data_IF_685480399322
#
_entry.id   IF_685480399322
#
_cell.length_a   1.000
_cell.length_b   1.000
_cell.length_c   1.000
_cell.angle_alpha   90.00
_cell.angle_beta   90.00
_cell.angle_gamma   90.00
#
_symmetry.space_group_name_H-M   'P 1'
#
loop_
_entity.id
_entity.type
_entity.pdbx_description
1 polymer ?
#
# COMPACT_ATOMS: atom_id res chain seq x y z
N UNK A 1 51.72 -24.33 -29.92
CA UNK A 1 51.67 -24.17 -28.72
C UNK A 1 50.68 -24.71 -27.79
N UNK A 2 51.04 -25.74 -27.13
CA UNK A 2 50.09 -26.54 -26.11
C UNK A 2 50.25 -25.61 -24.42
N UNK A 3 48.76 -25.29 -24.00
CA UNK A 3 49.25 -24.30 -22.86
C UNK A 3 48.78 -25.95 -22.17
N UNK A 4 49.08 -25.94 -20.65
CA UNK A 4 48.49 -27.56 -19.93
C UNK A 4 47.55 -26.70 -18.68
N UNK A 5 46.53 -27.30 -18.72
CA UNK A 5 45.57 -27.48 -17.49
C UNK A 5 46.33 -27.47 -15.91
N UNK A 6 45.74 -27.05 -14.96
CA UNK A 6 46.52 -27.44 -14.26
C UNK A 6 45.22 -26.53 -12.83
N UNK A 7 44.60 -27.24 -12.75
CA UNK A 7 44.04 -27.51 -11.48
C UNK A 7 44.00 -27.97 -10.18
N UNK A 8 44.03 -26.67 -9.34
CA UNK A 8 44.20 -26.49 -7.71
C UNK A 8 43.47 -26.82 -6.57
N UNK A 9 42.41 -27.46 -6.72
CA UNK A 9 41.72 -26.86 -5.61
C UNK A 9 42.28 -27.38 -4.14
N UNK A 10 41.81 -26.53 -2.96
CA UNK A 10 41.86 -26.32 -2.07
C UNK A 10 40.83 -25.75 -1.16
N UNK A 11 40.01 -26.78 -0.94
CA UNK A 11 39.11 -26.69 0.37
C UNK A 11 39.59 -26.33 1.25
N UNK A 12 38.88 -24.82 2.17
CA UNK A 12 39.50 -25.07 3.72
C UNK A 12 38.44 -24.06 4.02
N UNK A 13 37.26 -25.07 4.86
CA UNK A 13 36.34 -24.37 5.72
C UNK A 13 36.36 -23.90 6.55
N UNK A 14 35.94 -23.17 7.09
CA UNK A 14 35.65 -22.39 8.30
C UNK A 14 34.38 -21.46 8.28
N UNK A 15 33.37 -22.34 9.06
CA UNK A 15 33.23 -22.18 10.51
C UNK A 15 32.17 -20.85 11.17
N UNK A 16 31.10 -20.86 11.05
CA UNK A 16 30.00 -20.19 11.23
C UNK A 16 29.13 -20.61 12.08
N UNK A 17 29.54 -20.78 13.55
CA UNK A 17 29.04 -20.94 14.71
C UNK A 17 27.61 -20.40 15.16
N UNK A 18 26.32 -20.91 14.77
CA UNK A 18 25.08 -20.26 15.13
C UNK A 18 24.58 -20.52 16.44
N UNK A 19 24.93 -19.03 16.88
CA UNK A 19 24.55 -18.84 18.10
C UNK A 19 22.43 -18.52 18.00
N UNK A 20 22.34 -19.42 18.62
CA UNK A 20 20.83 -20.05 18.51
C UNK A 20 20.35 -18.73 20.36
N UNK A 21 20.21 -17.59 20.12
CA UNK A 21 19.53 -16.64 21.15
C UNK A 21 17.85 -16.88 21.10
N UNK A 22 17.28 -17.81 21.94
CA UNK A 22 16.29 -18.20 22.69
C UNK A 22 15.63 -17.00 23.54
N UNK A 23 14.17 -16.03 22.84
CA UNK A 23 13.55 -15.16 23.34
C UNK A 23 12.78 -15.47 23.90
N UNK A 24 12.73 -15.70 25.45
CA UNK A 24 11.43 -15.67 26.06
C UNK A 24 10.58 -15.06 25.92
N UNK A 25 9.34 -15.27 25.17
CA UNK A 25 7.65 -14.51 25.54
C UNK A 25 7.48 -14.28 26.42
N UNK A 26 7.40 -13.19 27.33
CA UNK A 26 6.86 -12.82 28.16
C UNK A 26 5.60 -12.84 28.97
N UNK A 27 4.93 -13.72 28.40
CA UNK A 27 3.42 -13.48 28.49
C UNK A 27 3.27 -12.81 30.08
N UNK A 28 2.19 -11.72 29.95
CA UNK A 28 2.11 -11.26 31.36
C UNK A 28 0.19 -11.82 31.11
N UNK A 29 -0.01 -12.96 32.02
CA UNK A 29 -1.42 -12.76 32.52
C UNK A 29 -1.80 -11.89 33.78
N UNK A 30 -2.67 -10.93 33.66
CA UNK A 30 -3.04 -10.16 34.64
C UNK A 30 -3.94 -11.17 35.21
N UNK A 31 -3.78 -11.17 36.36
CA UNK A 31 -4.57 -11.29 37.51
C UNK A 31 -6.23 -11.59 37.67
N UNK A 32 -6.80 -12.15 37.34
CA UNK A 32 -8.04 -11.63 38.23
C UNK A 32 -8.51 -11.95 39.28
N UNK A 33 -8.29 -10.68 40.01
CA UNK A 33 -8.84 -10.19 41.28
C UNK A 33 -10.59 -10.18 41.31
N UNK A 34 -10.69 -11.12 42.12
CA UNK A 34 -12.42 -11.14 42.42
C UNK A 34 -12.97 -10.29 43.28
N UNK A 35 -14.08 -9.15 42.58
CA UNK A 35 -14.37 -8.72 43.30
C UNK A 35 -16.33 -9.28 43.65
N UNK A 36 -16.29 -9.06 45.05
CA UNK A 36 -18.03 -9.53 45.72
C UNK A 36 -18.86 -8.77 44.79
N UNK A 37 -20.23 -9.52 45.02
CA UNK A 37 -21.71 -9.08 44.49
C UNK A 37 -22.39 -7.95 45.09
N UNK A 38 -21.72 -6.72 44.63
CA UNK A 38 -22.56 -4.71 45.06
C UNK A 38 -23.76 -4.91 44.22
N UNK A 39 -24.83 -4.69 44.88
CA UNK A 39 -25.96 -4.41 44.32
C UNK A 39 -25.96 -4.11 42.91
N UNK A 40 -27.51 -4.61 42.12
CA UNK A 40 -28.03 -4.12 40.50
C UNK A 40 -28.29 -2.86 40.59
N UNK A 41 -27.70 -1.58 40.48
CA UNK A 41 -28.11 -0.44 39.99
C UNK A 41 -28.78 -0.74 38.53
N UNK A 42 -30.36 -1.10 38.54
CA UNK A 42 -30.93 -1.00 37.10
C UNK A 42 -30.62 0.00 36.18
N UNK A 43 -29.61 0.62 35.61
CA UNK A 43 -28.96 1.33 34.84
C UNK A 43 -30.11 1.29 33.95
N UNK A 44 -31.11 2.45 33.51
CA UNK A 44 -32.31 2.72 32.58
C UNK A 44 -31.20 3.09 30.98
N UNK A 45 -31.96 1.84 30.39
CA UNK A 45 -30.96 1.84 28.77
C UNK A 45 -31.11 3.66 28.56
N UNK A 46 -29.62 4.33 28.62
CA UNK A 46 -29.22 5.78 28.36
C UNK A 46 -29.56 5.49 26.54
N UNK A 47 -30.50 5.86 25.88
CA UNK A 47 -30.06 6.00 24.56
C UNK A 47 -29.37 6.37 23.81
N UNK A 48 -28.81 5.34 22.82
CA UNK A 48 -27.45 4.88 22.41
C UNK A 48 -27.70 5.70 21.12
N UNK A 49 -26.59 6.91 21.17
CA UNK A 49 -26.50 8.10 20.49
C UNK A 49 -26.64 7.08 18.93
N UNK A 50 -27.57 7.56 17.82
CA UNK A 50 -27.45 6.93 16.47
C UNK A 50 -26.32 7.76 16.05
N UNK A 51 -25.20 6.62 16.29
CA UNK A 51 -23.77 7.39 15.58
C UNK A 51 -24.15 8.06 14.12
N UNK A 52 -24.45 9.54 13.93
CA UNK A 52 -24.04 10.09 12.81
C UNK A 52 -22.93 9.54 11.52
N UNK A 53 -23.10 9.30 10.48
CA UNK A 53 -21.99 8.60 9.49
C UNK A 53 -20.74 9.84 9.33
N UNK A 54 -20.03 9.24 9.12
CA UNK A 54 -18.58 9.98 9.52
C UNK A 54 -18.97 10.75 7.91
N UNK A 55 -18.34 11.43 7.67
CA UNK A 55 -18.61 12.83 6.36
C UNK A 55 -17.57 11.87 5.85
N UNK A 56 -18.10 12.38 4.22
CA UNK A 56 -17.41 11.00 2.89
C UNK A 56 -15.95 11.93 2.89
N UNK A 57 -15.06 11.23 2.88
CA UNK A 57 -13.43 11.67 2.53
C UNK A 57 -13.23 12.25 1.69
N UNK A 58 -12.72 13.82 2.09
CA UNK A 58 -12.14 14.96 0.96
C UNK A 58 -10.60 15.03 1.44
N UNK A 59 -10.05 15.91 0.36
CA UNK A 59 -8.13 16.16 -0.15
C UNK A 59 -7.83 16.91 0.97
N UNK A 60 -7.23 16.83 1.74
CA UNK A 60 -6.64 17.78 3.01
C UNK A 60 -4.96 17.39 2.47
N UNK A 61 -4.65 18.74 1.68
CA UNK A 61 -3.79 19.17 0.93
C UNK A 61 -2.58 19.35 2.11
N UNK A 62 -2.95 20.19 3.80
CA UNK A 62 -1.74 19.92 4.28
C UNK A 62 -1.51 18.91 5.14
N UNK A 63 -1.45 17.94 4.75
CA UNK A 63 -1.71 16.46 5.60
C UNK A 63 -0.73 15.62 5.19
N UNK A 64 -0.30 15.04 5.59
CA UNK A 64 0.42 13.62 4.99
C UNK A 64 -0.41 12.94 4.05
N UNK A 65 0.58 11.95 3.05
CA UNK A 65 -0.36 10.92 2.04
C UNK A 65 -1.00 10.19 2.93
N UNK A 66 -0.51 9.47 4.08
CA UNK A 66 -0.98 8.48 4.90
C UNK A 66 -2.60 9.00 5.70
N UNK A 67 -2.35 10.83 5.82
CA UNK A 67 -3.90 10.95 6.22
C UNK A 67 -4.45 11.31 4.68
N UNK A 68 -4.46 11.19 3.54
CA UNK A 68 -5.22 11.30 2.60
C UNK A 68 -5.07 9.48 1.88
N UNK A 69 -4.82 8.45 2.52
CA UNK A 69 -4.79 7.03 1.45
C UNK A 69 -6.49 6.80 1.43
N UNK A 70 -7.30 7.16 2.95
CA UNK A 70 -8.60 6.75 2.72
C UNK A 70 -9.09 7.47 1.58
N UNK A 71 -8.76 8.96 1.53
CA UNK A 71 -9.98 9.46 0.27
C UNK A 71 -9.19 8.86 -0.90
N UNK A 72 -8.42 9.03 -1.69
CA UNK A 72 -7.49 8.12 -2.27
C UNK A 72 -8.06 6.88 -3.13
N UNK A 73 -8.10 6.20 -2.13
CA UNK A 73 -8.86 4.76 -2.03
C UNK A 73 -10.31 4.94 -2.30
N UNK A 74 -10.82 5.82 -1.70
CA UNK A 74 -12.16 5.72 -2.02
C UNK A 74 -12.32 6.15 -3.58
N UNK A 75 -11.80 7.51 -3.94
CA UNK A 75 -11.82 7.76 -6.03
C UNK A 75 -11.49 6.23 -6.39
N UNK A 76 -10.35 5.94 -6.18
CA UNK A 76 -9.92 4.70 -7.53
C UNK A 76 -10.91 3.58 -6.64
N UNK A 77 -11.44 2.64 -5.99
CA UNK A 77 -12.44 1.94 -5.82
C UNK A 77 -13.77 2.45 -6.81
N UNK A 78 -13.96 3.97 -6.75
CA UNK A 78 -14.94 3.99 -7.46
C UNK A 78 -14.94 3.91 -9.29
N UNK A 79 -13.40 3.86 -9.69
CA UNK A 79 -13.47 3.69 -10.78
C UNK A 79 -13.07 2.37 -11.13
N UNK A 80 -12.33 1.48 -9.95
CA UNK A 80 -12.19 -0.09 -9.85
C UNK A 80 -13.34 -0.80 -10.36
N UNK A 81 -15.01 -0.22 -10.27
CA UNK A 81 -16.39 -0.59 -9.86
C UNK A 81 -16.58 -0.36 -11.32
N UNK A 82 -16.31 0.78 -12.19
CA UNK A 82 -16.56 0.60 -13.19
C UNK A 82 -15.57 0.69 -14.17
N UNK A 83 -14.73 1.28 -14.38
CA UNK A 83 -13.73 1.15 -15.26
C UNK A 83 -12.15 0.61 -14.60
N UNK A 84 -12.35 -0.77 -14.46
CA UNK A 84 -10.94 -1.15 -13.47
C UNK A 84 -10.03 -1.40 -14.33
N UNK A 85 -9.65 -1.33 -15.72
CA UNK A 85 -8.75 -1.96 -16.95
C UNK A 85 -8.29 -0.21 -17.04
N UNK A 86 -9.15 0.53 -16.99
CA UNK A 86 -8.66 2.18 -17.60
C UNK A 86 -7.60 2.71 -17.02
N UNK A 87 -6.51 2.32 -17.30
CA UNK A 87 -5.77 3.12 -16.09
C UNK A 87 -5.52 5.05 -16.00
N UNK A 88 -6.19 5.88 -17.53
CA UNK A 88 -6.40 7.07 -17.44
C UNK A 88 -8.14 7.44 -16.76
N UNK A 89 -8.97 6.54 -16.58
CA UNK A 89 -10.00 6.57 -15.68
C UNK A 89 -9.60 6.89 -14.06
N UNK A 90 -8.34 6.36 -13.70
CA UNK A 90 -8.09 6.26 -12.29
C UNK A 90 -7.47 8.10 -12.13
N UNK A 91 -6.51 8.12 -13.15
CA UNK A 91 -5.88 9.98 -13.46
C UNK A 91 -6.99 10.79 -13.36
N UNK A 92 -8.06 10.41 -14.55
CA UNK A 92 -8.58 11.53 -14.18
C UNK A 92 -9.86 11.82 -12.82
N UNK A 93 -9.65 10.82 -12.31
CA UNK A 93 -10.58 10.48 -11.25
C UNK A 93 -9.82 11.42 -9.79
N UNK A 94 -8.56 11.16 -9.83
CA UNK A 94 -8.25 11.41 -9.19
C UNK A 94 -7.63 13.19 -9.13
N UNK A 95 -7.49 13.36 -10.51
CA UNK A 95 -7.98 15.23 -10.95
C UNK A 95 -8.96 15.89 -10.69
N UNK A 96 -10.27 15.04 -10.76
CA UNK A 96 -11.50 15.47 -10.33
C UNK A 96 -11.73 15.44 -8.55
N UNK A 97 -10.74 14.70 -8.28
CA UNK A 97 -10.63 14.58 -6.53
C UNK A 97 -9.58 15.71 -6.33
N UNK A 98 -9.00 16.61 -6.92
CA UNK A 98 -7.98 17.64 -6.51
C UNK A 98 -6.83 16.95 -6.41
N UNK A 99 -6.28 15.99 -7.02
CA UNK A 99 -4.58 15.85 -6.78
C UNK A 99 -3.61 16.14 -8.06
N UNK A 100 -2.86 16.82 -7.99
CA UNK A 100 -2.29 17.44 -8.85
C UNK A 100 -1.76 16.11 -10.25
N UNK A 101 -2.36 16.47 -11.27
CA UNK A 101 -1.29 15.94 -12.30
C UNK A 101 -0.27 16.03 -12.65
N UNK A 102 0.38 16.92 -12.47
CA UNK A 102 1.59 16.88 -12.55
C UNK A 102 2.80 16.27 -11.91
N UNK A 103 2.05 15.78 -10.59
CA UNK A 103 2.82 14.65 -9.59
C UNK A 103 2.56 13.36 -9.86
N UNK A 104 1.50 12.84 -10.86
CA UNK A 104 1.01 11.19 -11.01
C UNK A 104 2.02 10.72 -12.08
N UNK A 105 2.50 9.54 -11.83
CA UNK A 105 2.70 8.39 -12.90
C UNK A 105 1.42 7.01 -13.08
N UNK A 106 1.69 6.56 -13.98
CA UNK A 106 0.74 5.37 -14.97
C UNK A 106 1.72 4.63 -15.52
N UNK A 107 1.41 3.31 -15.59
CA UNK A 107 1.84 2.38 -16.17
C UNK A 107 1.23 2.08 -17.47
N UNK A 108 1.84 1.51 -18.10
CA UNK A 108 1.15 1.00 -19.65
C UNK A 108 -0.48 -0.07 -19.17
N UNK A 109 -1.61 0.44 -19.51
CA UNK A 109 -2.86 -0.38 -19.96
C UNK A 109 -2.56 -1.26 -20.74
N UNK A 110 -2.05 -1.61 -21.60
CA UNK A 110 -1.85 -2.42 -22.67
C UNK A 110 -0.38 -3.27 -22.98
N UNK A 111 -0.23 -3.96 -23.39
CA UNK A 111 0.98 -4.54 -23.45
C UNK A 111 1.53 -4.10 -25.29
N UNK A 112 2.81 -4.81 -25.00
CA UNK A 112 3.00 -4.47 -26.91
C UNK A 112 2.63 -4.91 -28.51
N UNK A 113 1.46 -6.24 -27.83
CA UNK A 113 0.74 -7.09 -28.62
C UNK A 113 -1.07 -6.35 -28.50
N UNK A 114 -1.17 -5.44 -27.78
CA UNK A 114 -2.21 -4.59 -27.47
C UNK A 114 -3.61 -5.72 -27.03
N UNK A 115 -2.66 -6.35 -26.08
CA UNK A 115 -3.68 -6.99 -24.60
C UNK A 115 -3.73 -6.06 -23.64
N UNK A 116 -4.66 -6.29 -22.65
CA UNK A 116 -4.47 -5.76 -21.67
C UNK A 116 -3.95 -5.93 -20.50
N UNK A 117 -3.07 -4.97 -19.95
CA UNK A 117 -1.82 -5.65 -18.78
C UNK A 117 -2.31 -6.40 -17.65
N UNK A 118 -2.30 -7.27 -16.97
CA UNK A 118 -2.55 -7.56 -15.78
C UNK A 118 -2.46 -7.19 -14.79
N UNK A 119 -1.73 -5.87 -14.56
CA UNK A 119 -1.85 -4.68 -13.94
C UNK A 119 -1.71 -3.26 -14.25
N UNK A 120 -2.49 -3.07 -13.77
CA UNK A 120 -1.51 -1.02 -14.05
C UNK A 120 -1.91 -0.59 -12.80
N UNK A 121 -0.42 0.36 -12.72
CA UNK A 121 -0.07 0.73 -11.69
C UNK A 121 -0.09 2.52 -11.86
N UNK A 122 -0.98 3.19 -10.57
CA UNK A 122 -0.68 4.36 -10.70
C UNK A 122 -0.32 5.00 -9.57
N UNK A 123 0.41 6.57 -9.75
CA UNK A 123 0.79 7.03 -8.39
C UNK A 123 0.34 8.76 -8.38
N UNK A 124 0.50 9.60 -6.85
CA UNK A 124 0.56 10.45 -7.06
C UNK A 124 1.91 11.11 -5.93
N UNK A 125 2.57 11.95 -6.12
CA UNK A 125 3.89 12.27 -5.46
C UNK A 125 2.70 12.97 -4.41
N UNK A 126 3.07 12.57 -2.88
CA UNK A 126 2.02 14.12 -2.53
C UNK A 126 2.71 14.24 -0.66
N UNK A 127 2.90 15.35 -0.54
CA UNK A 127 3.70 15.66 0.67
C UNK A 127 5.12 15.13 1.16
N UNK A 128 6.22 14.94 0.19
CA UNK A 128 7.41 13.65 0.23
C UNK A 128 7.18 12.79 0.48
N UNK A 129 5.49 11.96 0.22
CA UNK A 129 5.81 10.74 -0.42
C UNK A 129 4.91 10.07 -1.07
N UNK A 130 4.97 8.67 -1.67
CA UNK A 130 3.95 8.14 -3.01
C UNK A 130 2.45 7.80 -2.21
N UNK A 131 1.15 8.18 -2.78
CA UNK A 131 -0.04 7.49 -2.62
C UNK A 131 0.43 6.44 -4.55
N UNK A 132 0.24 5.09 -3.52
CA UNK A 132 0.41 3.94 -5.11
C UNK A 132 -0.66 3.60 -5.19
N UNK A 133 -1.58 3.22 -6.44
CA UNK A 133 -2.29 2.51 -6.48
C UNK A 133 -2.38 1.58 -7.23
N UNK A 134 -2.78 -0.02 -7.38
CA UNK A 134 -2.49 -0.99 -8.11
C UNK A 134 -3.93 -1.50 -8.22
N UNK A 135 -4.37 -1.86 -9.55
CA UNK A 135 -5.44 -2.35 -9.98
C UNK A 135 -5.02 -3.75 -11.15
N UNK A 136 -5.40 -5.16 -10.46
CA UNK A 136 -5.24 -5.84 -11.43
C UNK A 136 -5.80 -6.99 -11.18
N UNK A 137 -6.62 -8.05 -12.23
CA UNK A 137 -7.72 -9.20 -11.71
C UNK A 137 -6.82 -10.39 -11.46
N UNK A 138 -5.15 -10.28 -11.21
CA UNK A 138 -4.29 -11.18 -11.23
C UNK A 138 -3.98 -10.90 -9.80
N UNK A 139 -4.42 -9.71 -8.86
CA UNK A 139 -3.71 -9.61 -7.87
C UNK A 139 -5.13 -9.30 -7.03
N UNK A 140 -6.16 -9.78 -7.30
CA UNK A 140 -7.59 -9.60 -6.24
C UNK A 140 -7.91 -8.84 -6.70
N UNK A 141 -8.09 -7.44 -7.61
CA UNK A 141 -8.53 -6.19 -7.55
C UNK A 141 -7.77 -4.93 -7.31
N UNK A 142 -8.36 -4.17 -6.54
CA UNK A 142 -7.31 -3.13 -6.56
C UNK A 142 -6.69 -3.17 -5.25
N UNK A 143 -5.58 -2.95 -4.84
CA UNK A 143 -4.51 -2.21 -3.69
C UNK A 143 -4.18 -0.96 -3.66
N UNK A 144 -3.79 -0.85 -2.87
CA UNK A 144 -2.88 0.43 -2.55
C UNK A 144 -1.74 0.27 -1.01
N UNK A 145 -1.34 1.62 -0.95
CA UNK A 145 0.36 1.76 0.25
C UNK A 145 0.37 3.42 -0.21
N UNK A 146 1.00 3.63 0.65
CA UNK A 146 1.94 4.85 1.18
C UNK A 146 3.12 4.22 0.83
N UNK A 147 4.26 4.94 -0.06
CA UNK A 147 5.63 4.73 0.07
C UNK A 147 6.48 5.80 -0.15
N UNK A 148 7.91 5.82 0.04
CA UNK A 148 9.00 6.89 0.08
C UNK A 148 9.23 6.80 -1.44
N UNK A 149 9.57 8.21 -1.39
CA UNK A 149 9.87 8.58 -3.26
C UNK A 149 11.35 7.46 -3.15
N UNK A 150 11.40 7.34 -4.27
CA UNK A 150 12.57 6.67 -4.45
C UNK A 150 13.31 7.03 -5.35
N UNK A 151 15.05 7.08 -4.85
CA UNK A 151 15.77 7.83 -4.68
C UNK A 151 16.19 7.99 -6.94
N UNK A 152 15.32 8.10 -7.60
CA UNK A 152 15.46 8.53 -9.26
C UNK A 152 14.23 9.30 -8.60
N UNK A 153 13.81 10.08 -7.09
CA UNK A 153 12.57 10.85 -7.83
C UNK A 153 11.65 10.75 -8.06
N UNK A 154 10.69 9.11 -8.57
CA UNK A 154 9.55 8.85 -9.01
C UNK A 154 9.05 7.74 -8.06
N UNK A 155 8.24 7.33 -8.79
CA UNK A 155 7.29 6.87 -7.17
C UNK A 155 6.94 5.48 -7.63
N UNK A 156 7.22 5.06 -9.17
CA UNK A 156 6.89 3.66 -9.34
C UNK A 156 8.26 2.88 -9.63
N UNK A 157 8.23 1.99 -9.99
CA UNK A 157 9.82 1.37 -10.33
C UNK A 157 9.34 0.98 -11.82
N UNK A 158 8.17 0.38 -12.21
CA UNK A 158 8.10 -0.26 -13.23
C UNK A 158 7.93 1.50 -14.45
N UNK A 159 7.89 1.12 -15.86
CA UNK A 159 8.03 1.65 -17.09
C UNK A 159 6.55 3.22 -17.15
N UNK A 160 6.57 3.55 -16.73
CA UNK A 160 5.62 5.21 -16.83
C UNK A 160 5.20 5.37 -18.67
N UNK A 161 3.68 5.77 -18.48
CA UNK A 161 3.36 6.01 -20.06
C UNK A 161 3.98 7.54 -19.87
N UNK A 162 3.65 8.45 -20.38
CA UNK A 162 3.55 9.76 -20.12
C UNK A 162 2.06 10.27 -20.12
N UNK A 163 1.74 11.63 -19.50
CA UNK A 163 -0.04 11.74 -19.39
C UNK A 163 -0.24 13.00 -20.20
N UNK A 164 -0.07 13.19 -21.21
CA UNK A 164 -0.37 14.04 -22.21
C UNK A 164 -1.86 14.79 -22.84
N UNK A 165 -2.29 14.34 -21.63
CA UNK A 165 -3.85 14.70 -22.31
C UNK A 165 -4.74 15.87 -21.13
#
# INVERSE_FOLDING_TARGET
>A
MRMPASVRRHRLFAGIAVVLLAIPLAGCTAGAGEPSPTATDTASPSASATATPPPPPALQPELSASANLGYFDSIANAVAATNPADGRAYIDALVAGGFDKSAMQLTFDRTHVDLAADFVQFSVQFNGECLIGQYGPASGGYHSMVAPILGSGTCLLSVTRQIDW
#
